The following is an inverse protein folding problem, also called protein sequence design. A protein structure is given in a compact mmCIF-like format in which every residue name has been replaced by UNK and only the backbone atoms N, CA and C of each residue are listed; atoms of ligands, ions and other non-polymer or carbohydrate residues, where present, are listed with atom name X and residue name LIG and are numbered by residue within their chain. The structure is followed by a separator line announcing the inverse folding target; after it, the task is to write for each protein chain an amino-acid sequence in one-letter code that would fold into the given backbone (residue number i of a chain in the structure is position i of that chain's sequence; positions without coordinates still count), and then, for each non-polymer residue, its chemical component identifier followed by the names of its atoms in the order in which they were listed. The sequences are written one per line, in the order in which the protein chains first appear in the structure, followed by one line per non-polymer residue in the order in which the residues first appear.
data_IF_015146340954
#
_entry.id   IF_015146340954
#
_cell.length_a   1.000
_cell.length_b   1.000
_cell.length_c   1.000
_cell.angle_alpha   90.00
_cell.angle_beta   90.00
_cell.angle_gamma   90.00
#
_symmetry.space_group_name_H-M   'P 1'
#
loop_
_entity.id
_entity.type
_entity.pdbx_description
1 polymer ?
#
# COMPACT_ATOMS: atom_id res chain seq x y z
N UNK A 1 23.39 -2.59 -26.45
CA UNK A 1 23.62 -3.35 -25.05
C UNK A 1 22.31 -3.80 -24.11
N UNK A 2 21.64 -2.42 -23.65
CA UNK A 2 20.68 -2.61 -22.52
C UNK A 2 19.56 -3.50 -23.00
N UNK A 3 19.07 -2.95 -24.32
CA UNK A 3 17.98 -3.50 -25.00
C UNK A 3 18.01 -5.40 -25.38
N UNK A 4 19.33 -5.31 -25.43
CA UNK A 4 20.16 -6.80 -26.11
C UNK A 4 19.72 -7.74 -24.92
N UNK A 5 20.08 -7.34 -23.79
CA UNK A 5 20.17 -7.76 -22.42
C UNK A 5 18.46 -8.07 -21.89
N UNK A 6 17.92 -7.48 -22.19
CA UNK A 6 16.28 -7.27 -21.84
C UNK A 6 15.57 -8.27 -22.60
N UNK A 7 16.24 -8.45 -24.18
CA UNK A 7 15.75 -9.39 -24.96
C UNK A 7 16.61 -10.97 -24.59
N UNK A 8 17.24 -10.79 -24.33
CA UNK A 8 17.82 -11.98 -23.39
C UNK A 8 17.07 -12.76 -22.45
N UNK A 9 17.02 -12.05 -21.47
CA UNK A 9 16.10 -12.22 -20.46
C UNK A 9 14.46 -12.87 -20.96
N UNK A 10 13.79 -11.96 -21.75
CA UNK A 10 12.58 -12.71 -22.08
C UNK A 10 12.81 -13.32 -22.61
N UNK A 11 13.21 -13.87 -23.97
CA UNK A 11 13.42 -14.85 -25.06
C UNK A 11 14.13 -15.99 -24.54
N UNK A 12 15.16 -16.24 -24.16
CA UNK A 12 16.06 -16.95 -23.46
C UNK A 12 15.65 -17.77 -21.98
N UNK A 13 15.78 -16.57 -21.25
CA UNK A 13 15.04 -17.00 -19.51
C UNK A 13 13.62 -17.07 -19.20
N UNK A 14 13.15 -16.25 -20.05
CA UNK A 14 11.03 -16.37 -20.05
C UNK A 14 11.02 -15.41 -18.92
N UNK A 15 11.41 -13.97 -18.42
CA UNK A 15 11.01 -13.17 -17.63
C UNK A 15 10.04 -12.56 -18.22
N UNK A 16 8.96 -12.43 -17.25
CA UNK A 16 7.85 -11.48 -17.50
C UNK A 16 7.56 -10.06 -17.18
N UNK A 17 8.65 -9.80 -16.92
CA UNK A 17 9.02 -8.30 -16.75
C UNK A 17 10.39 -7.89 -15.88
N UNK A 18 10.58 -6.52 -15.85
CA UNK A 18 11.39 -5.75 -15.16
C UNK A 18 10.85 -4.42 -14.44
N UNK A 19 11.99 -4.85 -13.11
CA UNK A 19 12.36 -3.42 -12.31
C UNK A 19 13.51 -2.68 -12.28
N UNK A 20 13.38 -1.20 -12.95
CA UNK A 20 14.52 -0.64 -13.49
C UNK A 20 14.70 -0.15 -12.11
N UNK A 21 15.94 -0.42 -11.77
CA UNK A 21 17.03 0.42 -10.45
C UNK A 21 16.77 1.97 -10.44
N UNK A 22 17.11 2.57 -10.28
CA UNK A 22 17.24 4.06 -10.48
C UNK A 22 17.09 4.72 -12.16
N UNK A 23 16.02 4.49 -12.45
CA UNK A 23 15.32 4.42 -13.76
C UNK A 23 15.34 5.68 -14.03
N UNK A 24 15.61 6.53 -13.65
CA UNK A 24 15.78 8.17 -14.22
C UNK A 24 16.97 8.11 -14.57
N UNK A 25 18.09 7.67 -14.41
CA UNK A 25 19.70 7.44 -14.91
C UNK A 25 19.09 7.09 -16.33
N UNK A 26 18.22 6.51 -16.69
CA UNK A 26 18.56 6.25 -18.62
C UNK A 26 17.92 7.62 -19.16
N UNK A 27 17.70 8.72 -18.65
CA UNK A 27 16.98 9.76 -18.67
C UNK A 27 18.17 10.77 -19.20
N UNK A 28 19.45 10.40 -18.37
CA UNK A 28 20.58 11.33 -18.56
C UNK A 28 21.24 10.94 -20.39
N UNK A 29 22.02 11.64 -20.96
CA UNK A 29 22.91 12.01 -21.64
C UNK A 29 24.25 11.36 -20.89
N UNK A 30 25.27 11.83 -22.09
CA UNK A 30 26.73 11.37 -21.52
C UNK A 30 27.38 12.32 -20.42
N UNK A 31 26.55 13.19 -20.70
CA UNK A 31 27.22 14.94 -19.59
C UNK A 31 26.26 14.61 -18.19
N UNK A 32 25.32 13.65 -18.19
CA UNK A 32 24.74 13.40 -16.85
C UNK A 32 23.35 14.35 -16.83
N UNK A 33 23.09 15.43 -18.11
CA UNK A 33 22.02 16.30 -18.17
C UNK A 33 20.53 14.93 -18.56
N UNK A 34 19.54 15.91 -18.08
CA UNK A 34 18.03 14.87 -18.34
C UNK A 34 17.74 15.79 -19.58
N UNK A 35 17.06 14.23 -20.29
CA UNK A 35 16.70 14.48 -21.85
C UNK A 35 15.49 14.05 -21.68
N UNK A 36 14.34 14.91 -22.37
CA UNK A 36 13.22 15.03 -22.04
C UNK A 36 12.86 13.62 -22.57
N UNK A 37 13.09 13.54 -23.72
CA UNK A 37 12.85 12.70 -24.65
C UNK A 37 14.07 11.51 -24.93
N UNK A 38 14.55 10.57 -23.64
CA UNK A 38 16.07 9.82 -24.02
C UNK A 38 15.65 8.69 -24.88
N UNK A 39 16.59 8.24 -25.92
CA UNK A 39 16.59 7.08 -26.93
C UNK A 39 16.12 6.02 -26.09
N UNK A 40 17.04 5.73 -25.05
CA UNK A 40 17.14 4.35 -24.30
C UNK A 40 15.49 4.14 -23.37
N UNK A 41 14.55 4.97 -22.95
CA UNK A 41 13.47 4.59 -22.49
C UNK A 41 12.69 4.32 -23.62
N UNK A 42 12.55 5.14 -24.68
CA UNK A 42 12.07 4.55 -26.10
C UNK A 42 12.11 3.61 -26.44
N UNK A 43 13.35 2.95 -26.94
CA UNK A 43 13.54 1.67 -27.86
C UNK A 43 13.57 0.84 -26.61
N UNK A 44 13.05 0.98 -25.16
CA UNK A 44 12.76 -0.27 -24.70
C UNK A 44 11.23 -0.21 -25.08
N UNK A 45 10.37 0.86 -24.59
CA UNK A 45 8.97 0.89 -24.48
C UNK A 45 8.48 0.59 -26.27
N UNK A 46 9.60 0.72 -27.28
CA UNK A 46 9.01 0.37 -28.73
C UNK A 46 9.32 -0.98 -29.12
N UNK A 47 9.87 -1.45 -28.48
CA UNK A 47 10.70 -3.09 -29.06
C UNK A 47 9.69 -3.79 -29.02
N UNK A 48 9.44 -4.67 -30.09
CA UNK A 48 8.35 -5.65 -30.27
C UNK A 48 8.62 -6.80 -29.18
N UNK A 49 10.13 -7.19 -29.22
CA UNK A 49 10.18 -8.37 -28.33
C UNK A 49 9.48 -8.33 -26.82
N UNK A 50 9.49 -6.63 -26.47
CA UNK A 50 9.08 -6.64 -25.23
C UNK A 50 7.49 -5.92 -24.80
N UNK A 51 6.77 -6.21 -25.82
CA UNK A 51 5.72 -5.67 -25.89
C UNK A 51 4.61 -6.45 -24.71
N UNK A 52 4.82 -7.62 -24.60
CA UNK A 52 4.37 -7.97 -23.34
C UNK A 52 4.93 -8.16 -22.31
N UNK A 53 6.06 -7.49 -22.05
CA UNK A 53 6.75 -7.47 -20.47
C UNK A 53 6.31 -6.34 -19.95
N UNK A 54 5.97 -6.46 -18.29
CA UNK A 54 6.14 -5.73 -17.81
C UNK A 54 7.33 -4.42 -17.37
N UNK A 55 6.91 -3.52 -17.31
CA UNK A 55 7.87 -2.02 -16.94
C UNK A 55 7.93 -1.70 -15.72
N UNK A 56 8.67 -1.57 -15.20
CA UNK A 56 8.38 -0.95 -13.77
C UNK A 56 9.34 -0.08 -13.52
N UNK A 57 9.31 1.21 -13.04
CA UNK A 57 10.30 2.22 -12.82
C UNK A 57 10.31 2.06 -11.31
N UNK A 58 12.16 2.66 -10.72
CA UNK A 58 12.08 3.34 -9.76
C UNK A 58 11.94 4.57 -10.07
N UNK A 59 11.39 5.55 -10.39
CA UNK A 59 11.45 7.29 -11.40
C UNK A 59 12.13 8.29 -10.70
N UNK A 60 13.33 7.50 -10.04
CA UNK A 60 14.29 8.55 -9.36
C UNK A 60 15.67 8.45 -9.34
N UNK A 61 16.86 9.04 -9.20
CA UNK A 61 18.13 9.17 -8.99
C UNK A 61 18.72 9.42 -7.87
N UNK A 62 19.84 9.13 -7.33
CA UNK A 62 20.91 9.08 -6.33
C UNK A 62 21.36 11.19 -6.36
N UNK A 63 21.22 11.56 -8.17
CA UNK A 63 21.30 13.07 -7.78
C UNK A 63 20.72 13.59 -7.93
N UNK A 64 19.25 13.34 -7.33
CA UNK A 64 18.09 13.92 -6.82
C UNK A 64 16.88 14.29 -7.83
N UNK A 65 17.01 13.64 -8.91
CA UNK A 65 16.19 13.76 -9.55
C UNK A 65 14.95 13.06 -9.72
N UNK A 66 13.72 13.63 -9.74
CA UNK A 66 12.48 12.84 -9.27
C UNK A 66 11.61 13.15 -10.20
N UNK A 67 10.81 11.83 -10.75
CA UNK A 67 10.18 11.49 -11.86
C UNK A 67 8.97 10.82 -11.79
N UNK A 68 8.60 10.70 -10.18
CA UNK A 68 7.14 10.03 -10.09
C UNK A 68 6.05 10.61 -10.69
N UNK A 69 5.26 10.21 -11.35
CA UNK A 69 4.41 10.91 -12.47
C UNK A 69 4.30 11.79 -13.50
N UNK A 70 5.53 11.91 -13.69
CA UNK A 70 5.91 12.28 -14.73
C UNK A 70 6.82 11.42 -15.84
N UNK A 71 7.41 9.72 -15.18
CA UNK A 71 8.23 9.38 -16.17
C UNK A 71 7.91 9.05 -17.14
N UNK A 72 8.67 9.01 -18.47
CA UNK A 72 8.21 9.17 -19.69
C UNK A 72 7.41 7.40 -20.30
N UNK A 73 7.05 7.54 -21.23
CA UNK A 73 6.20 6.56 -21.48
C UNK A 73 4.65 5.96 -21.33
N UNK A 74 4.01 5.08 -21.69
CA UNK A 74 2.39 5.16 -21.47
C UNK A 74 2.24 3.45 -20.82
N UNK A 75 3.76 2.52 -21.17
CA UNK A 75 3.24 1.02 -20.91
C UNK A 75 4.69 1.33 -19.13
N UNK A 76 4.81 2.07 -18.90
CA UNK A 76 5.68 2.17 -17.76
C UNK A 76 4.60 2.45 -16.57
N UNK A 77 5.31 1.42 -15.71
CA UNK A 77 4.54 1.42 -14.02
C UNK A 77 5.31 1.79 -13.40
N UNK A 78 5.47 2.77 -12.52
CA UNK A 78 6.20 3.50 -11.03
C UNK A 78 6.01 3.31 -9.90
N UNK A 79 7.21 3.01 -9.16
CA UNK A 79 7.21 2.88 -7.60
C UNK A 79 6.89 3.90 -6.67
N UNK A 80 5.47 4.14 -6.31
CA UNK A 80 5.03 5.19 -6.02
C UNK A 80 5.68 5.47 -4.56
N UNK A 81 6.22 6.49 -4.38
CA UNK A 81 7.32 6.89 -3.28
C UNK A 81 6.41 7.84 -2.62
N UNK A 82 5.70 8.23 -3.07
CA UNK A 82 4.60 9.06 -1.99
C UNK A 82 3.52 8.01 -1.36
N UNK A 83 2.74 7.23 -1.80
CA UNK A 83 2.13 6.24 -1.78
C UNK A 83 2.99 6.05 -0.20
N UNK A 84 4.03 5.20 -0.35
CA UNK A 84 4.88 5.00 0.71
C UNK A 84 4.58 5.90 2.46
N UNK A 85 5.10 7.05 1.93
CA UNK A 85 5.49 8.68 2.66
C UNK A 85 4.05 8.85 3.36
N UNK A 86 3.13 8.81 2.22
CA UNK A 86 1.99 9.50 3.08
C UNK A 86 1.11 8.78 3.55
N UNK A 87 1.20 6.99 3.53
CA UNK A 87 0.36 6.39 4.40
C UNK A 87 1.44 6.07 5.72
N UNK A 88 2.31 6.29 5.75
CA UNK A 88 3.22 5.76 6.77
C UNK A 88 2.93 7.61 7.99
N UNK A 89 2.99 8.30 7.23
CA UNK A 89 2.81 9.89 7.72
C UNK A 89 0.97 10.08 8.52
N UNK A 90 0.16 8.69 7.70
CA UNK A 90 -0.90 9.26 7.67
C UNK A 90 -1.29 7.84 9.57
N UNK A 91 -0.60 6.75 9.07
CA UNK A 91 -0.75 5.70 10.83
C UNK A 91 -0.26 6.06 11.90
N UNK A 92 1.42 7.20 11.17
CA UNK A 92 1.50 7.36 12.73
C UNK A 92 1.25 8.51 13.08
N UNK A 93 0.02 9.64 12.98
CA UNK A 93 -0.99 10.56 13.00
C UNK A 93 -0.05 11.95 12.71
N UNK A 94 0.23 12.06 11.57
CA UNK A 94 0.83 13.33 11.23
C UNK A 94 -0.36 14.20 10.76
N UNK A 95 -0.12 15.39 11.55
CA UNK A 95 -1.14 16.93 10.77
C UNK A 95 -1.12 17.13 9.46
N UNK A 96 -2.27 17.71 9.00
CA UNK A 96 -2.55 17.96 7.25
C UNK A 96 -2.26 16.83 6.37
N UNK A 97 -2.21 15.02 6.73
CA UNK A 97 -1.55 14.28 5.70
C UNK A 97 -2.81 14.09 5.34
N UNK A 98 -4.37 14.19 5.39
CA UNK A 98 -5.11 13.52 5.26
C UNK A 98 -5.80 13.37 3.94
N UNK A 99 -5.81 15.09 3.11
CA UNK A 99 -5.74 14.97 1.85
C UNK A 99 -4.85 13.99 1.00
N UNK A 100 -3.56 14.03 1.36
CA UNK A 100 -2.84 13.97 0.72
C UNK A 100 -2.77 11.70 0.94
N UNK A 101 -3.29 11.47 1.52
CA UNK A 101 -3.21 9.93 2.04
C UNK A 101 -4.51 9.54 1.24
N UNK A 102 -5.70 10.50 1.49
CA UNK A 102 -7.11 9.84 0.74
C UNK A 102 -6.49 10.01 -1.08
N UNK A 103 -5.95 10.88 -1.36
CA UNK A 103 -5.73 10.78 -2.82
C UNK A 103 -4.37 9.41 -3.28
N UNK A 104 -3.66 9.26 -2.41
CA UNK A 104 -2.98 7.32 -2.17
C UNK A 104 -4.33 6.11 -2.68
N UNK A 105 -5.32 6.18 -1.07
CA UNK A 105 -6.13 5.40 -1.06
C UNK A 105 -6.88 5.24 -2.65
N UNK A 106 -6.85 6.82 -3.30
CA UNK A 106 -7.87 6.63 -4.28
C UNK A 106 -6.77 6.28 -5.94
N UNK A 107 -5.54 6.05 -5.90
CA UNK A 107 -4.76 5.07 -7.13
C UNK A 107 -3.99 6.25 -7.80
N UNK A 108 -3.68 7.39 -6.14
CA UNK A 108 -2.67 8.38 -6.77
C UNK A 108 -3.47 9.25 -8.23
N UNK A 109 -4.44 10.14 -7.97
CA UNK A 109 -4.90 10.81 -9.87
C UNK A 109 -4.12 11.88 -9.61
N UNK A 110 -3.55 12.60 -8.23
CA UNK A 110 -2.93 13.83 -8.70
C UNK A 110 -1.59 13.68 -9.47
N UNK A 111 -1.17 12.33 -9.27
CA UNK A 111 -0.05 12.00 -10.03
C UNK A 111 -0.60 11.21 -11.23
N UNK A 112 -1.31 10.17 -11.59
CA UNK A 112 -1.82 9.38 -12.92
C UNK A 112 -3.11 10.10 -13.45
N UNK A 113 -3.86 10.49 -12.49
CA UNK A 113 -4.98 11.16 -13.77
C UNK A 113 -4.78 11.96 -14.84
N UNK A 114 -3.99 12.60 -14.99
CA UNK A 114 -3.93 13.88 -15.97
C UNK A 114 -3.62 12.75 -17.83
N UNK A 115 -3.28 11.53 -17.73
CA UNK A 115 -2.94 11.32 -19.02
C UNK A 115 -4.10 9.76 -19.26
N UNK A 116 -4.99 9.79 -18.98
CA UNK A 116 -5.39 8.61 -19.35
C UNK A 116 -4.94 7.13 -18.60
N UNK A 117 -3.94 7.43 -17.98
CA UNK A 117 -3.11 6.43 -17.30
C UNK A 117 -4.05 5.17 -16.09
N UNK A 118 -3.60 4.28 -16.33
CA UNK A 118 -4.78 3.27 -15.69
C UNK A 118 -3.96 3.09 -14.09
N UNK A 119 -5.32 2.42 -13.13
CA UNK A 119 -4.00 3.42 -11.61
C UNK A 119 -3.36 2.02 -12.07
N UNK A 120 -3.05 1.11 -11.95
CA UNK A 120 -1.98 0.07 -12.05
C UNK A 120 -0.84 0.60 -12.27
N UNK A 121 -0.98 2.05 -13.27
CA UNK A 121 0.64 2.72 -13.70
C UNK A 121 1.37 2.84 -11.63
N UNK A 122 0.60 3.15 -10.55
CA UNK A 122 0.95 3.45 -9.61
C UNK A 122 0.84 1.56 -8.86
N UNK A 123 2.73 1.21 -8.22
CA UNK A 123 3.01 0.66 -7.80
C UNK A 123 2.87 1.16 -6.16
N UNK A 124 1.69 0.48 -5.58
CA UNK A 124 1.37 0.85 -3.82
C UNK A 124 2.41 0.38 -3.40
N UNK A 125 3.15 0.81 -2.28
CA UNK A 125 4.13 -0.07 -1.37
C UNK A 125 4.05 0.69 0.03
N UNK A 126 4.09 0.14 1.14
CA UNK A 126 4.52 1.13 2.39
C UNK A 126 6.10 0.55 2.74
N UNK A 127 6.61 -0.57 2.47
CA UNK A 127 7.90 -1.05 2.84
C UNK A 127 8.70 -1.74 1.59
N UNK A 128 9.78 -1.50 1.62
CA UNK A 128 10.73 -2.52 0.63
C UNK A 128 11.65 -2.88 0.67
N UNK A 129 13.05 -3.64 0.35
CA UNK A 129 14.15 -3.85 0.56
C UNK A 129 15.05 -2.93 1.03
N UNK A 130 14.49 -1.54 0.74
CA UNK A 130 15.31 -0.13 1.22
C UNK A 130 14.19 0.23 2.39
N UNK A 131 14.80 0.36 3.10
CA UNK A 131 14.43 1.06 4.43
C UNK A 131 13.82 -0.20 5.40
N UNK A 132 12.89 0.01 6.75
CA UNK A 132 12.59 -0.56 7.50
C UNK A 132 11.44 -1.50 7.00
N UNK A 133 11.82 -2.78 7.40
CA UNK A 133 9.97 -4.02 7.15
C UNK A 133 9.32 -3.22 8.05
N UNK A 134 8.05 -3.78 7.32
CA UNK A 134 6.95 -3.06 8.46
C UNK A 134 6.73 -3.38 9.62
N UNK A 135 7.19 -4.55 10.41
CA UNK A 135 7.69 -5.14 11.76
C UNK A 135 8.71 -3.67 12.29
N UNK A 136 9.76 -3.19 11.35
CA UNK A 136 10.61 -1.72 12.31
C UNK A 136 10.31 -0.70 12.39
N UNK A 137 9.17 -0.34 10.83
CA UNK A 137 8.02 0.51 10.87
C UNK A 137 7.31 1.24 12.04
N UNK A 138 7.00 0.08 12.64
CA UNK A 138 6.58 0.23 14.04
C UNK A 138 6.82 -0.07 15.47
N UNK A 139 8.32 -0.46 15.26
CA UNK A 139 8.90 -0.41 16.58
C UNK A 139 10.07 -0.07 16.36
N UNK A 140 10.47 0.79 15.46
CA UNK A 140 11.76 1.86 15.84
C UNK A 140 11.42 3.15 15.14
N UNK A 141 11.77 4.50 16.21
CA UNK A 141 11.85 5.40 16.00
C UNK A 141 13.02 6.08 14.88
N UNK A 142 14.12 5.29 15.18
CA UNK A 142 15.57 5.74 14.80
C UNK A 142 16.29 4.28 13.85
N UNK A 143 17.21 4.46 13.15
CA UNK A 143 17.98 3.34 12.63
C UNK A 143 19.07 2.85 13.05
N UNK A 144 19.20 1.82 12.99
CA UNK A 144 20.30 0.90 13.75
C UNK A 144 21.25 0.20 13.05
N UNK A 145 21.82 0.90 12.25
CA UNK A 145 22.99 0.38 10.97
C UNK A 145 24.19 0.29 11.25
N UNK A 146 24.26 -0.22 12.67
CA UNK A 146 25.72 0.48 12.98
C UNK A 146 26.85 -0.96 12.38
N UNK A 147 25.52 -2.30 12.43
CA UNK A 147 26.58 -3.35 11.66
C UNK A 147 26.86 -3.75 10.69
N UNK A 148 26.61 -2.39 10.04
CA UNK A 148 26.73 -2.13 8.33
C UNK A 148 28.50 -1.60 8.04
N UNK A 149 29.07 -1.19 9.84
CA UNK A 149 30.40 -0.71 9.17
C UNK A 149 30.53 1.02 9.35
N UNK A 150 29.46 1.46 8.79
CA UNK A 150 29.60 3.12 8.09
C UNK A 150 29.27 3.57 9.27
N UNK A 151 29.22 3.56 10.59
CA UNK A 151 28.79 3.85 11.99
C UNK A 151 27.20 4.94 11.59
N UNK A 152 26.65 4.06 11.22
CA UNK A 152 25.08 4.36 11.37
C UNK A 152 24.73 5.49 10.40
N UNK A 153 25.83 6.06 9.55
CA UNK A 153 25.79 7.29 8.80
C UNK A 153 24.69 7.01 7.23
N UNK A 154 24.98 5.27 7.09
CA UNK A 154 24.10 4.89 5.72
C UNK A 154 22.45 4.67 5.91
N UNK A 155 21.83 4.52 4.64
CA UNK A 155 20.29 4.67 4.83
C UNK A 155 19.50 5.81 5.18
N UNK A 156 18.43 5.59 5.22
CA UNK A 156 17.69 6.78 5.45
C UNK A 156 17.11 7.15 6.70
N UNK A 157 17.37 8.62 6.56
CA UNK A 157 17.36 9.33 8.18
C UNK A 157 15.56 9.17 8.52
N UNK A 158 14.80 9.98 7.73
CA UNK A 158 13.56 10.10 7.81
C UNK A 158 12.42 8.61 6.85
N UNK A 159 12.40 8.06 8.36
CA UNK A 159 11.89 6.44 7.96
C UNK A 159 10.09 7.00 8.00
N UNK A 160 9.78 7.94 8.76
CA UNK A 160 8.26 8.47 9.13
C UNK A 160 7.71 7.16 9.99
N UNK A 161 8.76 6.15 10.32
CA UNK A 161 8.28 5.04 11.70
C UNK A 161 7.80 5.66 13.21
N UNK A 162 7.15 5.34 14.12
CA UNK A 162 6.63 5.57 14.85
C UNK A 162 6.86 3.85 15.99
N UNK A 163 7.75 4.00 16.82
CA UNK A 163 8.03 2.64 17.91
C UNK A 163 6.92 2.38 18.86
N UNK A 164 5.75 3.07 18.34
CA UNK A 164 4.38 2.86 18.98
C UNK A 164 4.94 2.63 21.21
N UNK A 165 5.68 3.25 21.64
CA UNK A 165 6.43 3.81 22.54
C UNK A 165 7.40 3.09 23.17
N UNK A 166 7.97 1.95 22.55
CA UNK A 166 9.05 1.61 23.10
C UNK A 166 9.84 1.27 21.71
N UNK A 167 11.35 1.77 21.93
CA UNK A 167 12.58 1.33 20.81
C UNK A 167 12.61 0.11 20.90
N UNK A 168 12.14 -0.43 19.76
CA UNK A 168 13.10 -1.98 19.34
C UNK A 168 12.15 -3.20 20.33
N UNK A 169 12.24 -4.22 20.49
CA UNK A 169 11.69 -5.81 21.10
C UNK A 169 10.94 -4.88 22.51
N UNK A 170 9.64 -5.24 22.80
CA UNK A 170 8.82 -4.94 23.74
C UNK A 170 8.31 -6.61 24.56
N UNK A 171 8.39 -6.74 25.71
CA UNK A 171 7.57 -7.15 26.56
C UNK A 171 6.08 -6.96 27.19
N UNK A 172 5.76 -6.09 26.89
CA UNK A 172 4.15 -5.13 26.88
C UNK A 172 3.48 -5.52 25.79
N UNK A 173 2.79 -6.16 26.31
CA UNK A 173 1.30 -6.81 25.43
C UNK A 173 0.68 -5.52 24.69
N UNK A 174 0.56 -4.83 25.46
CA UNK A 174 -0.31 -3.66 24.77
C UNK A 174 0.28 -2.54 23.82
N UNK A 175 1.51 -2.76 23.50
CA UNK A 175 2.31 -2.23 22.52
C UNK A 175 2.60 -3.30 21.48
N UNK A 176 3.00 -4.28 22.08
CA UNK A 176 2.64 -5.74 20.53
C UNK A 176 1.00 -5.84 19.72
N UNK A 177 -0.03 -5.58 20.97
CA UNK A 177 -1.27 -5.50 20.14
C UNK A 177 -1.35 -4.21 18.97
N UNK A 178 -0.38 -3.23 20.06
CA UNK A 178 -0.89 -2.11 18.83
C UNK A 178 0.28 -2.20 17.48
N UNK A 179 1.75 -2.69 17.84
CA UNK A 179 2.18 -3.22 16.88
C UNK A 179 1.59 -3.98 15.66
N UNK A 180 0.59 -4.90 16.27
CA UNK A 180 0.32 -5.54 15.55
C UNK A 180 -1.20 -5.10 15.05
N UNK A 181 -1.70 -4.38 15.27
CA UNK A 181 -3.15 -3.36 14.62
C UNK A 181 -2.16 -2.66 13.36
N UNK A 182 -1.16 -1.73 13.50
CA UNK A 182 -0.22 -1.19 12.56
C UNK A 182 -0.25 -1.86 11.44
N UNK A 183 0.70 -2.92 12.02
CA UNK A 183 0.95 -4.01 10.88
C UNK A 183 -0.53 -4.35 10.00
N UNK A 184 -1.30 -4.63 10.36
CA UNK A 184 -2.66 -4.63 9.99
C UNK A 184 -3.45 -4.08 9.30
N UNK A 185 -3.05 -2.56 9.69
CA UNK A 185 -3.33 -1.40 9.24
C UNK A 185 -2.55 -0.93 7.43
N UNK A 186 -1.47 -1.42 7.93
CA UNK A 186 -0.55 -1.15 6.51
C UNK A 186 -1.09 -2.14 5.53
N UNK A 187 -1.00 -3.40 5.93
CA UNK A 187 -1.93 -4.16 4.85
C UNK A 187 -3.01 -3.91 4.19
N UNK A 188 -3.83 -3.18 4.94
CA UNK A 188 -5.21 -3.13 4.53
C UNK A 188 -5.38 -2.34 3.80
N UNK A 189 -4.51 -1.12 3.99
CA UNK A 189 -4.97 0.21 3.34
C UNK A 189 -3.70 -0.25 1.97
N UNK A 190 -2.83 -0.82 1.79
CA UNK A 190 -1.84 -1.68 0.75
C UNK A 190 -2.64 -1.84 -0.32
N UNK A 191 -3.30 -3.45 0.23
CA UNK A 191 -3.80 -4.16 -0.64
C UNK A 191 -5.08 -4.11 -1.41
N UNK A 192 -5.59 -2.82 -0.35
CA UNK A 192 -6.85 -2.54 -0.74
C UNK A 192 -7.51 -1.20 -1.36
N UNK A 193 -6.27 -0.09 -1.67
CA UNK A 193 -5.87 1.05 -2.47
C UNK A 193 -6.36 0.47 -3.95
N UNK A 194 -6.92 1.06 -4.69
CA UNK A 194 -6.57 1.62 -6.08
C UNK A 194 -4.99 1.63 -6.76
N UNK A 195 -4.73 0.59 -8.01
CA UNK A 195 -3.25 0.69 -8.37
C UNK A 195 -3.01 -0.92 -7.41
N UNK A 196 -1.71 -0.68 -8.44
CA UNK A 196 -0.85 -2.59 -7.76
C UNK A 196 -0.17 -2.72 -6.78
N UNK A 197 -0.64 -3.13 -5.58
CA UNK A 197 0.00 -3.45 -4.23
C UNK A 197 1.27 -4.01 -4.78
N UNK A 198 2.74 -3.92 -4.03
CA UNK A 198 3.71 -4.46 -3.72
C UNK A 198 4.09 -4.72 -2.33
N UNK A 199 4.22 -6.05 -1.65
CA UNK A 199 4.98 -6.42 -0.35
C UNK A 199 5.97 -7.22 -0.23
N UNK A 200 6.91 -6.58 0.78
CA UNK A 200 8.16 -6.81 0.98
C UNK A 200 8.48 -7.89 1.54
N UNK A 201 9.32 -9.17 1.51
CA UNK A 201 9.27 -10.32 1.42
C UNK A 201 9.48 -10.48 3.16
N UNK A 202 8.75 -11.72 3.86
CA UNK A 202 8.68 -12.17 5.18
C UNK A 202 7.62 -10.69 6.03
N UNK A 203 7.45 -9.50 5.46
CA UNK A 203 6.44 -8.63 6.48
C UNK A 203 5.00 -9.31 6.63
N UNK A 204 4.36 -10.55 5.26
CA UNK A 204 3.33 -11.18 5.89
C UNK A 204 3.38 -11.69 7.14
N UNK A 205 4.64 -12.04 8.16
CA UNK A 205 4.97 -13.01 9.33
C UNK A 205 5.85 -11.94 10.29
N UNK A 206 6.02 -10.83 10.23
CA UNK A 206 6.44 -9.43 10.88
C UNK A 206 8.13 -10.28 11.12
N UNK A 207 8.85 -10.39 9.68
CA UNK A 207 9.93 -9.84 9.64
C UNK A 207 10.83 -8.93 10.37
N UNK A 208 11.60 -8.69 11.00
CA UNK A 208 12.37 -7.81 11.39
C UNK A 208 13.93 -7.89 10.75
N UNK A 209 14.53 -6.65 10.66
CA UNK A 209 15.90 -6.45 10.72
C UNK A 209 16.76 -6.15 11.65
N UNK A 210 15.91 -5.89 12.61
CA UNK A 210 16.57 -5.18 14.31
C UNK A 210 16.51 -3.75 14.44
N UNK A 211 15.97 -3.43 13.51
CA UNK A 211 16.12 -1.77 13.44
C UNK A 211 16.79 -1.22 12.39
N UNK A 212 17.74 -2.41 11.47
CA UNK A 212 18.48 -1.92 10.63
C UNK A 212 17.58 -1.71 8.87
N UNK A 213 17.84 -0.46 8.70
CA UNK A 213 16.80 -0.17 7.70
C UNK A 213 17.71 -0.30 6.26
N UNK A 214 19.04 -0.70 6.15
CA UNK A 214 19.58 -0.54 5.05
C UNK A 214 20.89 -1.76 4.82
N UNK A 215 20.23 -3.20 5.48
CA UNK A 215 21.08 -4.18 5.03
C UNK A 215 21.46 -4.71 4.51
N UNK A 216 22.11 -3.74 3.25
CA UNK A 216 22.54 -4.30 2.22
C UNK A 216 23.70 -4.95 2.12
N UNK A 217 24.39 -5.19 2.78
CA UNK A 217 25.39 -5.74 3.17
C UNK A 217 25.76 -6.91 4.40
N UNK A 218 24.73 -7.01 4.64
CA UNK A 218 24.82 -8.58 5.57
C UNK A 218 23.39 -9.71 5.05
N UNK A 219 24.66 -10.50 5.27
CA UNK A 219 24.22 -12.07 4.74
C UNK A 219 24.16 -12.57 5.80
N UNK A 220 23.00 -12.41 6.54
CA UNK A 220 23.22 -13.15 7.97
C UNK A 220 21.69 -13.46 8.24
N UNK A 221 21.42 -13.45 9.45
CA UNK A 221 19.73 -13.53 9.90
C UNK A 221 19.33 -12.10 10.02
N UNK A 222 19.71 -10.92 9.90
CA UNK A 222 19.01 -9.55 10.12
C UNK A 222 18.41 -9.98 8.35
N UNK A 223 18.89 -10.63 7.35
CA UNK A 223 18.58 -10.57 5.82
C UNK A 223 17.34 -11.68 5.94
N UNK A 224 18.10 -12.96 5.96
CA UNK A 224 17.27 -14.46 5.82
C UNK A 224 15.80 -14.31 6.40
N UNK A 225 14.86 -15.68 5.82
CA UNK A 225 13.70 -15.40 6.32
C UNK A 225 14.03 -16.42 7.27
N UNK A 226 13.45 -16.15 8.33
CA UNK A 226 12.83 -16.98 9.66
C UNK A 226 12.04 -17.57 9.47
N UNK A 227 11.57 -18.89 8.75
CA UNK A 227 10.93 -20.11 8.86
C UNK A 227 9.74 -20.69 9.81
N UNK A 228 10.33 -20.25 11.04
CA UNK A 228 9.75 -20.55 12.34
C UNK A 228 8.55 -19.24 12.60
N UNK A 229 8.69 -18.45 11.91
CA UNK A 229 7.49 -16.94 11.96
C UNK A 229 5.97 -17.25 11.34
N UNK A 230 6.23 -18.39 10.40
CA UNK A 230 4.91 -19.14 10.32
C UNK A 230 3.94 -19.34 11.03
N UNK A 231 4.78 -20.10 11.94
CA UNK A 231 3.88 -20.84 13.32
C UNK A 231 3.42 -19.77 14.20
N UNK A 232 4.81 -18.90 14.49
CA UNK A 232 4.90 -17.60 15.64
C UNK A 232 3.73 -16.90 15.08
N UNK A 233 3.61 -16.21 13.79
CA UNK A 233 3.01 -15.27 13.73
C UNK A 233 1.59 -15.40 12.58
N UNK A 234 1.34 -17.07 12.67
CA UNK A 234 0.15 -17.75 11.80
C UNK A 234 -1.08 -17.06 11.98
N UNK A 235 -1.41 -15.91 12.92
CA UNK A 235 -2.83 -14.80 13.00
C UNK A 235 -2.77 -13.96 11.88
N UNK A 236 -1.39 -13.59 11.72
CA UNK A 236 -1.06 -12.32 10.61
C UNK A 236 -0.72 -12.80 9.63
N UNK A 237 -0.09 -14.20 9.33
CA UNK A 237 -0.69 -14.78 8.31
C UNK A 237 -1.50 -15.08 7.34
N UNK A 238 -2.50 -15.67 8.58
CA UNK A 238 -3.76 -15.48 8.05
C UNK A 238 -4.69 -14.34 7.42
N UNK A 239 -4.48 -13.30 8.28
CA UNK A 239 -5.09 -12.51 7.66
C UNK A 239 -5.15 -11.72 6.12
N UNK A 240 -3.50 -11.61 6.40
CA UNK A 240 -2.85 -11.22 4.59
C UNK A 240 -3.33 -11.82 3.78
N UNK A 241 -3.07 -13.62 4.12
CA UNK A 241 -3.83 -14.31 3.00
C UNK A 241 -5.23 -13.75 2.60
N UNK A 242 -6.14 -14.33 3.62
CA UNK A 242 -7.46 -13.41 3.16
C UNK A 242 -7.56 -12.56 2.29
N UNK A 243 -6.59 -11.07 2.78
CA UNK A 243 -6.91 -9.94 1.82
C UNK A 243 -6.34 -10.21 0.50
N UNK A 244 -4.87 -11.16 0.52
CA UNK A 244 -4.89 -11.16 -0.68
C UNK A 244 -6.00 -12.12 -1.29
N UNK A 245 -7.02 -13.16 -1.03
CA UNK A 245 -7.44 -13.60 -1.49
C UNK A 245 -8.74 -12.64 -1.94
N UNK A 246 -9.13 -11.67 -1.18
CA UNK A 246 -10.26 -10.61 -2.01
C UNK A 246 -9.07 -9.50 -2.90
N UNK A 247 -8.16 -9.25 -2.61
CA UNK A 247 -7.43 -8.86 -3.81
C UNK A 247 -7.61 -9.43 -5.46
N UNK A 248 -7.54 -10.53 -4.84
CA UNK A 248 -7.39 -11.36 -5.89
C UNK A 248 -8.76 -11.90 -7.34
N UNK A 249 -9.70 -11.84 -6.12
CA UNK A 249 -11.34 -12.04 -6.39
C UNK A 249 -11.94 -10.60 -7.65
N UNK A 250 -10.84 -9.42 -7.35
CA UNK A 250 -11.41 -8.36 -8.42
C UNK A 250 -11.12 -8.64 -9.19
N UNK A 251 -12.24 -7.72 -10.31
CA UNK A 251 -12.73 -7.70 -11.71
C UNK A 251 -11.35 -7.60 -12.27
N UNK A 252 -10.26 -9.04 -13.01
CA UNK A 252 -9.37 -8.45 -13.74
C UNK A 252 -9.53 -8.03 -15.36
N UNK A 253 -11.09 -7.96 -15.84
CA UNK A 253 -11.57 -7.19 -16.95
C UNK A 253 -11.67 -6.16 -16.64
N UNK A 254 -10.86 -5.37 -15.96
CA UNK A 254 -10.45 -3.89 -16.22
C UNK A 254 -9.58 -3.33 -16.78
N UNK A 255 -8.56 -4.18 -16.03
CA UNK A 255 -7.03 -4.19 -16.61
C UNK A 255 -6.89 -4.76 -17.92
N UNK A 256 -7.23 -5.61 -18.38
CA UNK A 256 -8.18 -6.08 -19.88
C UNK A 256 -8.32 -5.37 -20.94
N UNK A 257 -9.27 -4.19 -19.81
CA UNK A 257 -10.09 -3.02 -20.60
C UNK A 257 -9.54 -1.84 -20.54
N UNK A 258 -8.12 -1.93 -20.00
CA UNK A 258 -7.27 -0.71 -19.99
C UNK A 258 -7.75 0.31 -19.39
N UNK A 259 -8.58 0.63 -18.50
CA UNK A 259 -9.59 1.51 -17.42
C UNK A 259 -8.88 2.26 -16.88
N UNK A 260 -8.92 3.72 -17.57
CA UNK A 260 -8.53 4.86 -17.27
C UNK A 260 -8.51 5.20 -15.72
N UNK A 261 -7.97 5.74 -14.94
CA UNK A 261 -8.23 6.22 -13.13
C UNK A 261 -9.03 6.82 -13.15
N UNK A 262 -9.41 7.80 -13.75
CA UNK A 262 -10.07 8.75 -13.33
C UNK A 262 -11.48 8.26 -13.73
N UNK A 263 -11.78 7.38 -14.56
CA UNK A 263 -13.23 6.30 -15.10
C UNK A 263 -13.26 5.72 -13.92
N UNK A 264 -12.63 5.31 -13.69
CA UNK A 264 -12.87 3.87 -12.65
C UNK A 264 -13.47 4.58 -11.30
N UNK A 265 -13.17 5.45 -10.97
CA UNK A 265 -12.92 6.65 -9.56
C UNK A 265 -14.62 6.66 -9.87
N UNK A 266 -14.69 7.51 -11.12
CA UNK A 266 -16.19 8.09 -11.53
C UNK A 266 -17.27 6.81 -11.48
N UNK A 267 -16.84 5.60 -11.76
CA UNK A 267 -17.71 4.36 -11.96
C UNK A 267 -18.43 3.58 -10.64
N UNK A 268 -17.42 4.25 -9.48
CA UNK A 268 -17.14 3.29 -8.14
C UNK A 268 -18.13 4.69 -7.06
N UNK A 269 -18.49 5.94 -7.69
CA UNK A 269 -19.48 6.12 -7.08
C UNK A 269 -19.37 6.63 -5.11
N UNK A 270 -18.05 7.27 -5.08
CA UNK A 270 -17.46 7.27 -4.00
C UNK A 270 -18.26 8.53 -2.97
N UNK A 271 -18.28 8.21 -1.75
CA UNK A 271 -19.17 9.77 -0.90
C UNK A 271 -18.05 9.40 0.01
N UNK A 272 -17.80 10.69 0.56
CA UNK A 272 -16.73 10.93 1.54
C UNK A 272 -17.34 11.26 2.56
N UNK A 273 -17.43 10.66 4.53
CA UNK A 273 -18.10 11.16 5.35
C UNK A 273 -16.58 11.32 6.55
N UNK A 274 -17.03 12.37 7.66
CA UNK A 274 -16.26 12.17 8.82
C UNK A 274 -17.30 11.37 9.87
N UNK A 275 -17.50 12.24 11.13
CA UNK A 275 -17.94 11.17 11.80
C UNK A 275 -19.57 11.00 11.63
N UNK A 276 -19.97 11.98 11.25
CA UNK A 276 -21.42 12.30 10.31
C UNK A 276 -21.07 11.73 9.10
N UNK A 277 -22.61 11.50 8.30
CA UNK A 277 -22.49 11.14 6.99
C UNK A 277 -22.01 12.31 6.27
N UNK A 278 -21.53 12.20 5.26
CA UNK A 278 -21.75 13.40 4.00
C UNK A 278 -21.02 14.92 4.55
N UNK A 279 -19.98 14.70 5.54
CA UNK A 279 -19.45 15.80 6.69
C UNK A 279 -17.78 15.52 6.95
N UNK A 280 -17.06 15.20 5.88
CA UNK A 280 -15.80 14.61 6.00
C UNK A 280 -15.15 16.22 6.42
N UNK A 281 -14.32 15.40 7.53
CA UNK A 281 -13.22 16.89 7.55
C UNK A 281 -11.69 16.66 7.65
N UNK A 282 -11.58 17.81 6.53
CA UNK A 282 -10.41 17.66 5.83
C UNK A 282 -9.51 18.91 6.79
N UNK A 283 -9.87 19.14 7.90
CA UNK A 283 -8.62 20.33 8.84
C UNK A 283 -7.38 19.45 9.11
N UNK A 284 -6.52 20.11 9.01
CA UNK A 284 -5.04 19.74 9.23
C UNK A 284 -4.71 18.61 10.96
N UNK A 285 -5.78 18.93 11.83
CA UNK A 285 -5.80 18.51 13.32
C UNK A 285 -6.87 16.94 12.38
N UNK A 286 -7.37 16.76 11.67
CA UNK A 286 -8.21 15.58 11.53
C UNK A 286 -7.32 14.15 11.34
N UNK A 287 -7.47 13.00 12.13
CA UNK A 287 -6.98 11.93 12.03
C UNK A 287 -7.79 10.98 11.50
N UNK A 288 -8.87 10.92 10.99
CA UNK A 288 -9.90 10.13 10.64
C UNK A 288 -10.92 10.23 9.27
N UNK A 289 -11.27 9.29 8.65
CA UNK A 289 -11.95 9.57 7.33
C UNK A 289 -13.07 8.42 7.25
N UNK A 290 -14.33 8.30 7.05
CA UNK A 290 -14.71 7.45 6.04
C UNK A 290 -15.32 7.40 4.86
N UNK A 291 -15.33 6.38 4.34
CA UNK A 291 -16.24 6.44 2.62
C UNK A 291 -16.73 5.51 2.37
N UNK A 292 -18.60 5.55 1.28
CA UNK A 292 -18.56 4.87 0.93
C UNK A 292 -18.61 4.55 -0.61
N UNK A 293 -18.39 3.43 -0.83
CA UNK A 293 -18.32 3.21 -2.51
C UNK A 293 -18.95 1.64 -2.78
N UNK A 294 -19.81 2.38 -4.19
CA UNK A 294 -20.55 1.63 -4.98
C UNK A 294 -19.67 0.82 -6.12
N UNK A 295 -19.14 -0.02 -6.09
CA UNK A 295 -18.34 -0.62 -7.55
C UNK A 295 -19.46 -1.05 -8.59
N UNK A 296 -19.59 -0.72 -9.77
CA UNK A 296 -20.84 -1.07 -10.40
C UNK A 296 -20.84 -2.58 -10.93
N UNK A 297 -19.81 -3.66 -10.68
CA UNK A 297 -19.32 -4.77 -11.25
C UNK A 297 -19.42 -5.71 -10.15
N UNK A 298 -19.34 -4.88 -8.34
CA UNK A 298 -18.87 -6.14 -7.10
C UNK A 298 -20.20 -5.98 -6.91
N UNK A 299 -21.84 -5.55 -6.91
CA UNK A 299 -22.91 -6.04 -6.74
C UNK A 299 -22.90 -5.33 -4.81
N UNK A 300 -22.04 -5.33 -4.53
CA UNK A 300 -21.80 -4.80 -2.91
C UNK A 300 -21.90 -3.44 -3.05
N UNK A 301 -22.12 -2.85 -1.51
CA UNK A 301 -21.67 -1.12 -1.38
C UNK A 301 -20.82 -1.26 -0.09
N UNK A 302 -19.79 -1.08 0.07
CA UNK A 302 -18.57 -0.78 0.79
C UNK A 302 -18.89 0.15 2.01
N UNK A 303 -18.16 -0.21 3.23
CA UNK A 303 -17.99 1.11 3.59
C UNK A 303 -17.04 0.96 4.43
N UNK A 304 -15.76 1.79 4.67
CA UNK A 304 -14.40 1.94 4.69
C UNK A 304 -14.39 2.98 5.91
N UNK A 305 -14.19 2.90 6.91
CA UNK A 305 -13.70 3.71 8.13
C UNK A 305 -12.29 3.61 8.28
N UNK A 306 -11.40 4.29 8.38
CA UNK A 306 -10.35 4.92 8.72
C UNK A 306 -9.97 5.75 10.10
N UNK A 307 -9.67 4.95 11.59
CA UNK A 307 -9.31 5.21 12.67
C UNK A 307 -7.74 5.94 13.00
N UNK A 308 -6.84 6.92 12.41
CA UNK A 308 -6.04 7.12 12.99
C UNK A 308 -5.98 8.23 14.04
N UNK A 309 -6.80 8.16 15.00
CA UNK A 309 -6.59 8.63 15.55
C UNK A 309 -6.89 7.80 17.42
N UNK A 310 -5.66 8.56 18.53
CA UNK A 310 -5.71 7.63 19.53
C UNK A 310 -6.93 7.47 20.74
N UNK A 311 -8.07 7.78 20.19
CA UNK A 311 -9.37 7.98 21.20
C UNK A 311 -10.06 6.79 20.09
N UNK A 312 -11.53 6.00 20.47
CA UNK A 312 -12.80 5.58 19.95
C UNK A 312 -13.13 6.44 19.38
N UNK A 313 -13.93 6.24 17.80
CA UNK A 313 -14.54 7.60 17.23
C UNK A 313 -15.94 6.61 16.89
N UNK A 314 -16.82 7.64 16.68
CA UNK A 314 -18.61 6.55 16.37
C UNK A 314 -18.69 6.96 15.31
N UNK A 315 -18.62 6.64 14.67
CA UNK A 315 -18.71 7.00 12.52
C UNK A 315 -20.49 6.51 12.89
N UNK A 316 -21.23 7.69 11.90
CA UNK A 316 -22.52 7.26 11.14
C UNK A 316 -22.48 6.28 10.11
N UNK A 317 -23.28 5.50 9.96
CA UNK A 317 -23.32 4.37 8.71
C UNK A 317 -24.37 4.67 7.86
N UNK A 318 -24.08 4.67 6.53
CA UNK A 318 -25.22 5.38 5.26
C UNK A 318 -26.13 4.09 6.10
N UNK A 319 -27.35 4.32 5.60
CA UNK A 319 -28.99 3.98 5.52
C UNK A 319 -28.26 2.66 4.43
N UNK A 320 -29.28 1.43 4.27
CA UNK A 320 -28.62 0.69 3.62
C UNK A 320 -29.77 0.72 2.72
N UNK A 321 -29.10 0.69 1.62
CA UNK A 321 -30.33 1.04 0.60
C UNK A 321 -32.26 -0.52 0.26
N UNK A 322 -31.26 -1.76 0.44
CA UNK A 322 -31.91 -2.50 0.18
C UNK A 322 -32.52 -3.86 1.15
N UNK A 323 -32.36 -3.02 2.82
CA UNK A 323 -32.83 -3.61 3.50
C UNK A 323 -32.36 -4.70 4.41
N UNK A 324 -31.08 -4.78 3.78
CA UNK A 324 -29.54 -5.34 4.59
C UNK A 324 -28.79 -5.01 5.76
N UNK A 325 -28.49 -5.96 6.25
CA UNK A 325 -27.55 -5.07 7.32
C UNK A 325 -26.16 -4.60 7.07
N UNK A 326 -25.62 -3.85 7.49
CA UNK A 326 -23.99 -3.82 6.91
C UNK A 326 -23.52 -4.69 7.83
N UNK A 327 -22.52 -5.66 6.89
CA UNK A 327 -21.40 -6.63 7.63
C UNK A 327 -20.42 -5.86 7.62
N UNK A 328 -19.89 -6.93 9.29
CA UNK A 328 -18.16 -6.06 9.27
C UNK A 328 -17.22 -7.36 8.82
N UNK A 329 -16.21 -6.93 7.90
CA UNK A 329 -15.83 -7.95 7.31
C UNK A 329 -14.24 -7.67 7.77
N UNK A 330 -13.74 -6.56 8.03
CA UNK A 330 -12.33 -6.32 8.47
C UNK A 330 -12.52 -5.38 9.72
N UNK A 331 -12.01 -5.54 10.78
CA UNK A 331 -11.59 -4.42 11.74
C UNK A 331 -10.39 -5.23 12.89
N UNK A 332 -9.46 -4.12 12.10
CA UNK A 332 -8.14 -4.59 12.52
C UNK A 332 -8.02 -4.71 14.19
N UNK A 333 -8.27 -3.76 15.14
CA UNK A 333 -8.64 -3.66 16.54
C UNK A 333 -8.70 -5.10 17.00
N UNK A 334 -9.39 -5.69 16.35
CA UNK A 334 -10.11 -7.37 17.06
C UNK A 334 -9.07 -8.09 16.92
N UNK A 335 -9.25 -9.40 17.81
CA UNK A 335 -8.10 -10.27 17.86
C UNK A 335 -8.33 -11.18 16.74
N UNK A 336 -7.11 -12.08 16.15
CA UNK A 336 -7.87 -12.93 15.04
C UNK A 336 -8.28 -14.25 15.97
N UNK A 337 -9.40 -14.87 15.25
CA UNK A 337 -10.00 -14.84 13.53
C UNK A 337 -10.87 -13.67 13.54
N UNK A 338 -11.09 -12.89 14.61
CA UNK A 338 -12.52 -11.86 14.03
C UNK A 338 -11.93 -10.34 13.16
N UNK A 339 -10.92 -10.16 13.53
CA UNK A 339 -9.92 -8.87 12.20
C UNK A 339 -10.53 -9.13 11.25
N UNK A 340 -10.36 -10.22 10.73
CA UNK A 340 -10.76 -10.37 9.17
C UNK A 340 -11.74 -11.84 8.82
N UNK A 341 -12.74 -11.81 8.37
CA UNK A 341 -13.96 -12.68 8.56
C UNK A 341 -13.96 -13.04 6.88
N UNK A 342 -14.35 -14.56 6.53
CA UNK A 342 -15.42 -14.73 5.51
C UNK A 342 -16.84 -14.20 5.21
N UNK A 343 -16.78 -13.38 4.17
CA UNK A 343 -17.83 -12.24 3.99
C UNK A 343 -19.29 -13.26 4.27
N UNK A 344 -19.69 -15.00 4.42
CA UNK A 344 -20.35 -15.26 4.55
C UNK A 344 -20.77 -15.18 5.72
N UNK A 345 -19.59 -15.37 6.69
CA UNK A 345 -19.44 -15.42 8.45
C UNK A 345 -19.34 -13.84 8.92
N UNK A 346 -19.67 -12.96 8.14
CA UNK A 346 -19.66 -11.64 8.25
C UNK A 346 -20.50 -11.21 9.16
N UNK A 347 -20.24 -10.87 10.72
CA UNK A 347 -21.46 -10.46 11.45
C UNK A 347 -21.64 -9.26 11.43
N UNK A 348 -23.21 -9.26 11.23
CA UNK A 348 -24.33 -8.15 11.32
C UNK A 348 -23.61 -7.05 12.17
N UNK A 349 -23.82 -5.90 11.75
CA UNK A 349 -23.84 -4.40 12.47
C UNK A 349 -24.54 -3.86 13.29
N UNK A 350 -24.95 -3.61 14.09
CA UNK A 350 -26.86 -3.37 14.89
C UNK A 350 -26.29 -1.91 15.02
N UNK A 351 -27.51 -1.36 14.14
CA UNK A 351 -28.17 -0.22 14.57
C UNK A 351 -27.09 0.69 13.72
N UNK A 352 -27.48 2.07 13.25
CA UNK A 352 -27.02 3.25 12.61
C UNK A 352 -25.73 3.97 12.34
N UNK A 353 -24.68 3.47 13.52
CA UNK A 353 -23.01 3.86 13.41
C UNK A 353 -22.77 2.82 13.95
N UNK A 354 -20.64 2.40 13.78
CA UNK A 354 -19.66 1.47 14.06
C UNK A 354 -19.01 2.88 15.28
N UNK A 355 -18.49 1.94 16.46
CA UNK A 355 -17.61 2.82 17.03
C UNK A 355 -16.09 1.92 16.49
N UNK A 356 -15.37 2.77 15.91
CA UNK A 356 -13.80 2.48 15.22
C UNK A 356 -12.95 2.91 16.62
N UNK A 357 -12.14 1.71 17.08
CA UNK A 357 -11.71 1.88 17.85
C UNK A 357 -10.07 2.59 17.60
N UNK A 358 -9.28 3.24 18.60
CA UNK A 358 -8.14 4.03 18.06
C UNK A 358 -7.19 3.12 17.36
N UNK A 359 -6.66 3.91 16.62
CA UNK A 359 -5.42 3.20 15.25
C UNK A 359 -6.15 2.15 14.77
N UNK A 360 -7.68 1.84 13.84
CA UNK A 360 -7.90 0.85 13.66
C UNK A 360 -8.60 1.55 12.36
N UNK A 361 -8.72 0.00 11.02
CA UNK A 361 -9.57 0.18 10.20
C UNK A 361 -10.10 -0.96 9.63
N UNK A 362 -11.57 -0.45 9.51
CA UNK A 362 -13.02 -0.77 9.66
C UNK A 362 -13.38 -1.08 8.14
N UNK A 363 -13.75 -2.42 7.82
CA UNK A 363 -14.73 -2.31 6.41
C UNK A 363 -15.42 -3.13 6.48
N UNK A 364 -16.70 -2.40 6.09
CA UNK A 364 -18.17 -2.98 6.16
C UNK A 364 -18.73 -2.71 4.56
N UNK A 365 -19.58 -4.28 4.12
CA UNK A 365 -20.09 -4.67 3.38
C UNK A 365 -21.91 -4.79 3.40
N UNK A 366 -22.53 -4.72 2.56
CA UNK A 366 -24.12 -4.85 2.14
C UNK A 366 -24.77 -5.00 1.02
N UNK A 367 -25.17 -5.89 0.78
CA UNK A 367 -25.89 -6.07 -0.79
C UNK A 367 -25.29 -6.90 -1.57
N UNK A 368 -24.34 -7.74 -0.70
CA UNK A 368 -24.14 -9.54 -1.56
C UNK A 368 -25.56 -9.89 -1.33
N UNK A 369 -25.72 -10.45 -2.36
CA UNK A 369 -27.13 -11.75 -2.80
C UNK A 369 -25.85 -12.64 -1.85
N UNK A 370 -26.74 -13.62 -1.33
CA UNK A 370 -26.27 -14.86 -0.99
C UNK A 370 -26.43 -16.36 -1.97
N UNK A 371 -26.37 -15.76 -2.75
CA UNK A 371 -26.62 -16.79 -4.01
C UNK A 371 -25.82 -16.39 -5.40
N UNK A 372 -24.50 -16.72 -5.26
CA UNK A 372 -23.20 -16.99 -6.28
C UNK A 372 -22.22 -17.34 -6.00
#
# INVERSE_FOLDING_TARGET
MVVDSLHYWVETMHVDGFRFDLASILSRDSLGQVIPNPPVLWDIESEPALAGAKLIAEAWDAAGLYQVGSFVGDSWKEWNGRFRDDVRSFFRGEEGILERFVDRLMGSPSLYGHKRREPEASVNFVTAHDGFTVNDLVSYDRKHNEENGEANRDGADDNRSWNCGVEGPSDDPAIEKLRTRQVKNFFTVTLLSAGMPMMLMGDEVRRTQGGNNNAYCQDDETSWFDWTLLAKRADLLRFVTLLNARRTMRDVERERERLALNQLLRQSDITWHGLKLNEPDWRPSSHSIAFTARPQKEGALFHVILNAYWEPLSFQLPPSAAGGRWRRWIDTFLDSPQDIVAWERAPAVAGNGYQAQPRSVVLLFTGVDSER
#
